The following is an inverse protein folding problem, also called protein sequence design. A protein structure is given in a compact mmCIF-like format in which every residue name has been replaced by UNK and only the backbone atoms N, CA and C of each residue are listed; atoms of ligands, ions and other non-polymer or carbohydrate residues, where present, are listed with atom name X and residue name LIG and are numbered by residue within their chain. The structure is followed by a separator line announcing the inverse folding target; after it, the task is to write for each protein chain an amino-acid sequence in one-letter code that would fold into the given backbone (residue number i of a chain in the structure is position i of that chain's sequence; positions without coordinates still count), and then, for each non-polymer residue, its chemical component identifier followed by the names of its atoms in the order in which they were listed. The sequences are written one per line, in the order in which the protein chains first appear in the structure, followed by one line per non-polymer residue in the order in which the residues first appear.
data_IF_631851982721
#
_entry.id   IF_631851982721
#
_cell.length_a   1.000
_cell.length_b   1.000
_cell.length_c   1.000
_cell.angle_alpha   90.00
_cell.angle_beta   90.00
_cell.angle_gamma   90.00
#
_symmetry.space_group_name_H-M   'P 1'
#
loop_
_entity.id
_entity.type
_entity.pdbx_description
1 polymer ?
#
# COMPACT_ATOMS: atom_id res chain seq x y z
N UNK A 1 -0.01 16.60 -4.42
CA UNK A 1 -1.12 16.29 -3.58
C UNK A 1 -1.26 16.66 -1.74
N UNK A 2 -2.51 16.98 -1.86
CA UNK A 2 -3.12 17.73 -0.73
C UNK A 2 -4.16 17.39 0.40
N UNK A 3 -4.37 15.58 -0.08
CA UNK A 3 -5.07 15.37 1.31
C UNK A 3 -4.31 14.70 2.25
N UNK A 4 -5.17 14.98 3.70
CA UNK A 4 -5.04 14.68 4.44
C UNK A 4 -3.92 13.54 4.69
N UNK A 5 -4.64 11.98 4.31
CA UNK A 5 -3.90 10.77 4.45
C UNK A 5 -2.45 10.82 3.65
N UNK A 6 -3.04 11.10 2.31
CA UNK A 6 -1.40 11.33 1.58
C UNK A 6 -0.46 11.94 2.57
N UNK A 7 -0.40 13.13 2.86
CA UNK A 7 0.66 13.47 4.04
C UNK A 7 0.83 13.35 4.92
N UNK A 8 -0.17 12.39 5.05
CA UNK A 8 0.20 12.15 6.74
C UNK A 8 1.49 10.64 5.99
N UNK A 9 1.00 9.95 5.84
CA UNK A 9 1.38 8.79 4.95
C UNK A 9 3.11 9.32 4.51
N UNK A 10 3.52 10.21 3.82
CA UNK A 10 4.55 11.06 3.42
C UNK A 10 5.40 11.25 4.66
N UNK A 11 4.69 11.89 6.08
CA UNK A 11 5.19 12.21 7.19
C UNK A 11 5.83 10.92 7.40
N UNK A 12 5.12 9.55 7.92
CA UNK A 12 5.68 8.70 8.42
C UNK A 12 6.90 7.88 7.53
N UNK A 13 6.73 8.10 6.21
CA UNK A 13 7.42 7.47 5.12
C UNK A 13 8.72 8.06 5.52
N UNK A 14 8.77 9.43 5.61
CA UNK A 14 10.15 10.49 5.64
C UNK A 14 10.49 10.09 7.13
N UNK A 15 10.02 9.68 8.00
CA UNK A 15 10.52 9.44 9.47
C UNK A 15 11.26 8.21 9.11
N UNK A 16 10.72 7.20 8.90
CA UNK A 16 11.16 6.04 8.75
C UNK A 16 12.43 6.01 7.51
N UNK A 17 12.62 6.90 6.87
CA UNK A 17 13.79 6.93 5.46
C UNK A 17 15.18 7.22 6.55
N UNK A 18 14.86 8.52 7.49
CA UNK A 18 16.17 8.85 7.87
C UNK A 18 16.89 9.62 7.23
N UNK A 19 16.76 10.41 6.26
CA UNK A 19 17.91 11.10 5.13
C UNK A 19 18.55 10.16 4.42
N UNK A 20 17.82 8.51 3.90
CA UNK A 20 17.77 7.13 3.07
C UNK A 20 17.13 7.95 1.67
N UNK A 21 16.98 7.01 1.19
CA UNK A 21 16.61 7.07 -0.26
C UNK A 21 14.50 6.20 -0.17
N UNK A 22 14.85 5.45 0.90
CA UNK A 22 13.54 5.00 1.51
C UNK A 22 14.04 3.78 2.58
N UNK A 23 13.02 3.62 3.42
CA UNK A 23 12.96 2.74 4.68
C UNK A 23 13.32 1.46 4.80
N UNK A 24 13.70 0.66 4.90
CA UNK A 24 13.46 -1.08 4.73
C UNK A 24 12.07 -1.39 4.71
N UNK A 25 11.91 -2.45 4.24
CA UNK A 25 10.51 -2.73 4.81
C UNK A 25 10.05 -3.05 6.01
N UNK A 26 11.16 -3.45 6.92
CA UNK A 26 10.77 -4.34 7.92
C UNK A 26 10.95 -3.34 9.13
N UNK A 27 10.66 -1.92 8.82
CA UNK A 27 11.02 -0.62 9.28
C UNK A 27 9.14 -0.39 9.30
N UNK A 28 8.72 -0.62 8.25
CA UNK A 28 7.34 -0.01 8.16
C UNK A 28 6.46 -1.03 9.04
N UNK A 29 6.07 -0.50 10.22
CA UNK A 29 4.66 -1.06 11.21
C UNK A 29 3.40 -0.77 10.85
N UNK A 30 2.81 -1.51 10.17
CA UNK A 30 1.20 -1.26 10.25
C UNK A 30 0.34 -0.23 11.20
N UNK A 31 0.74 -0.79 12.24
CA UNK A 31 0.40 -0.45 13.39
C UNK A 31 0.17 1.46 14.04
N UNK A 32 1.42 2.01 12.94
CA UNK A 32 1.79 3.13 13.08
C UNK A 32 0.64 4.62 12.38
N UNK A 33 0.33 3.73 11.19
CA UNK A 33 -0.48 4.37 10.09
C UNK A 33 -1.72 3.88 10.24
N UNK A 34 -2.38 2.84 11.40
CA UNK A 34 -3.74 2.75 11.69
C UNK A 34 -4.86 3.38 11.18
N UNK A 35 -4.94 4.34 11.46
CA UNK A 35 -6.14 5.38 10.85
C UNK A 35 -6.10 5.92 9.52
N UNK A 36 -5.19 5.21 8.68
CA UNK A 36 -5.06 5.23 7.15
C UNK A 36 -5.10 3.92 6.68
N UNK A 37 -4.66 2.65 7.30
CA UNK A 37 -4.82 1.41 6.99
C UNK A 37 -5.74 0.77 6.10
N UNK A 38 -7.19 1.94 6.42
CA UNK A 38 -8.20 0.96 5.56
C UNK A 38 -8.45 1.51 4.02
N UNK A 39 -7.58 2.54 3.91
CA UNK A 39 -7.48 3.18 2.97
C UNK A 39 -5.82 3.34 1.99
N UNK A 40 -5.15 2.17 2.89
CA UNK A 40 -3.80 2.24 2.54
C UNK A 40 -3.95 0.64 1.59
N UNK A 41 -2.50 0.91 1.07
CA UNK A 41 -2.36 -0.98 0.54
C UNK A 41 -0.60 -0.89 0.30
N UNK A 42 -0.05 -1.91 0.18
CA UNK A 42 1.18 -2.57 0.13
C UNK A 42 1.16 -3.61 -1.03
N UNK A 43 2.45 -2.78 -2.19
CA UNK A 43 2.36 -4.24 -3.07
C UNK A 43 3.47 -4.66 -3.18
N UNK A 44 3.91 -6.16 -3.15
CA UNK A 44 5.10 -6.80 -3.08
C UNK A 44 5.36 -7.74 -4.61
N UNK A 45 6.55 -7.54 -5.25
CA UNK A 45 6.50 -8.68 -6.02
C UNK A 45 6.40 -10.17 -5.45
N UNK A 46 6.03 -11.06 -6.35
CA UNK A 46 5.84 -12.03 -6.42
C UNK A 46 7.20 -13.01 -6.78
N UNK A 47 7.22 -14.52 -6.83
CA UNK A 47 8.59 -15.00 -7.11
C UNK A 47 8.13 -15.13 -8.98
N UNK A 48 7.13 -14.20 -9.62
CA UNK A 48 7.18 -13.86 -11.24
C UNK A 48 7.42 -12.99 -11.33
N UNK A 49 7.99 -12.08 -10.38
CA UNK A 49 8.29 -10.85 -10.51
C UNK A 49 6.91 -9.32 -10.70
N UNK A 50 5.58 -9.90 -10.90
CA UNK A 50 4.49 -9.88 -10.79
C UNK A 50 4.06 -9.05 -9.38
N UNK A 51 3.23 -7.91 -9.13
CA UNK A 51 2.67 -6.99 -8.15
C UNK A 51 1.96 -7.18 -7.97
N UNK A 52 1.45 -7.79 -6.59
CA UNK A 52 0.74 -8.36 -5.74
C UNK A 52 0.49 -7.67 -4.98
N UNK A 53 -0.89 -7.96 -4.03
CA UNK A 53 -1.21 -7.20 -2.70
C UNK A 53 -0.81 -7.93 -1.99
N UNK A 54 0.30 -7.48 -0.31
CA UNK A 54 0.44 -7.81 0.49
C UNK A 54 -0.62 -7.65 1.46
N UNK A 55 -0.98 -6.48 1.04
CA UNK A 55 -1.95 -5.60 1.94
C UNK A 55 -3.14 -4.79 1.74
N UNK A 56 -4.07 -4.78 1.38
CA UNK A 56 -5.11 -4.05 0.70
C UNK A 56 -6.06 -3.49 2.05
N UNK A 57 -6.39 -2.52 2.09
CA UNK A 57 -7.28 -2.01 3.35
C UNK A 57 -8.48 -2.21 3.01
N UNK A 58 -9.59 -1.92 4.16
CA UNK A 58 -10.80 -2.68 4.14
C UNK A 58 -11.74 -1.73 3.48
N UNK A 59 -11.25 -0.05 3.17
CA UNK A 59 -12.25 0.00 1.98
C UNK A 59 -12.32 -0.23 0.99
N UNK A 60 -10.64 0.02 0.33
CA UNK A 60 -10.39 -0.54 -0.79
C UNK A 60 -11.35 -1.84 -1.06
N UNK A 61 -11.06 -2.98 -0.10
CA UNK A 61 -11.34 -4.09 -0.19
C UNK A 61 -13.23 -4.26 -0.75
N UNK A 62 -13.83 -3.45 0.37
CA UNK A 62 -15.30 -3.08 -0.13
C UNK A 62 -15.41 -2.51 -0.98
N UNK A 63 -15.12 -1.53 -1.99
CA UNK A 63 -15.03 -1.00 -3.15
C UNK A 63 -14.99 -1.98 -3.91
N UNK A 64 -14.26 -3.30 -4.20
CA UNK A 64 -14.46 -4.31 -5.27
C UNK A 64 -15.01 -5.72 -4.67
N UNK A 65 -15.22 -5.28 -3.56
CA UNK A 65 -16.53 -6.59 -2.82
C UNK A 65 -16.08 -8.17 -2.53
N UNK A 66 -14.12 -7.84 -2.52
CA UNK A 66 -13.60 -9.02 -1.93
C UNK A 66 -12.35 -8.31 -1.75
N UNK A 67 -11.73 -9.70 -0.84
CA UNK A 67 -9.94 -9.76 0.05
C UNK A 67 -9.19 -8.95 -1.55
N UNK A 68 -8.38 -8.33 -1.22
CA UNK A 68 -7.54 -8.19 -2.53
C UNK A 68 -6.11 -8.83 -2.05
N UNK A 69 -5.71 -9.24 -1.02
CA UNK A 69 -4.25 -9.65 -0.44
C UNK A 69 -4.48 -11.23 -1.55
N UNK A 70 -3.22 -10.95 -2.11
CA UNK A 70 -2.95 -11.86 -2.89
C UNK A 70 -3.12 -11.50 -4.34
N UNK A 71 -4.27 -11.67 -4.61
CA UNK A 71 -4.27 -10.57 -6.45
C UNK A 71 -3.84 -9.84 -6.44
N UNK A 72 -3.10 -9.89 -8.23
CA UNK A 72 -2.80 -9.23 -8.99
C UNK A 72 -3.23 -7.69 -8.99
N UNK A 73 -2.11 -6.76 -8.58
CA UNK A 73 -2.26 -5.33 -8.94
C UNK A 73 -2.51 -4.90 -10.26
N UNK A 74 -2.04 -5.49 -11.50
CA UNK A 74 -2.77 -4.82 -12.62
C UNK A 74 -3.96 -5.30 -13.50
N UNK A 75 -4.53 -6.70 -12.20
CA UNK A 75 -5.57 -7.21 -12.75
C UNK A 75 -7.17 -6.36 -12.10
N UNK A 76 -6.45 -5.35 -11.72
CA UNK A 76 -7.64 -4.12 -11.55
C UNK A 76 -7.75 -3.50 -12.50
N UNK A 77 -7.11 -3.50 -13.93
CA UNK A 77 -7.40 -2.71 -14.62
C UNK A 77 -8.09 -3.21 -16.16
N UNK A 78 -8.42 -3.08 -16.99
CA UNK A 78 -8.82 -3.57 -18.50
C UNK A 78 -7.55 -3.66 -19.11
N UNK A 79 -7.22 -4.44 -19.85
CA UNK A 79 -5.37 -4.99 -20.59
C UNK A 79 -5.42 -4.12 -21.75
N UNK A 80 -6.55 -2.89 -21.28
CA UNK A 80 -6.38 -1.54 -22.71
C UNK A 80 -5.65 -0.34 -21.82
N UNK A 81 -6.27 -0.39 -20.75
CA UNK A 81 -5.39 1.11 -20.05
C UNK A 81 -3.83 0.67 -19.98
#
# INVERSE_FOLDING_TARGET
MKEKGSIALFQYWNQLRDGRLAPKRSEVEPADIKSLLADTFILERDTRGEAVFRLAGTRLCAYYGRELKGFSFPSLWREKD
#
